data_IF_506987542129
#
_entry.id   IF_506987542129
#
_cell.length_a   1.000
_cell.length_b   1.000
_cell.length_c   1.000
_cell.angle_alpha   90.00
_cell.angle_beta   90.00
_cell.angle_gamma   90.00
#
_symmetry.space_group_name_H-M   'P 1'
#
loop_
_entity.id
_entity.type
_entity.pdbx_description
1 polymer ?
#
# COMPACT_ATOMS: atom_id res chain seq x y z
N UNK A 1 11.06 8.20 -14.57
CA UNK A 1 9.63 7.58 -14.37
C UNK A 1 10.41 6.03 -13.32
N UNK A 2 9.62 5.80 -12.13
CA UNK A 2 10.27 4.77 -12.16
C UNK A 2 8.54 3.40 -12.47
N UNK A 3 7.39 3.91 -11.73
CA UNK A 3 6.21 3.37 -12.58
C UNK A 3 6.00 4.27 -13.51
N UNK A 4 5.33 3.88 -14.32
CA UNK A 4 4.38 5.14 -15.54
C UNK A 4 3.64 3.66 -16.21
N UNK A 5 1.82 4.34 -15.75
CA UNK A 5 0.60 3.66 -16.41
C UNK A 5 0.18 4.57 -17.20
N UNK A 6 -0.47 4.83 -18.45
CA UNK A 6 -1.07 5.23 -19.34
C UNK A 6 -2.78 4.68 -19.55
N UNK A 7 -3.57 5.04 -19.49
CA UNK A 7 -4.84 4.81 -19.75
C UNK A 7 -5.55 3.14 -19.20
N UNK A 8 -4.57 2.50 -17.97
CA UNK A 8 -5.18 1.65 -17.23
C UNK A 8 -6.20 1.45 -17.16
N UNK A 9 -6.73 0.24 -17.67
CA UNK A 9 -8.11 -0.18 -17.24
C UNK A 9 -8.49 -1.03 -16.50
N UNK A 10 -9.32 -1.96 -15.71
CA UNK A 10 -9.38 -3.34 -14.65
C UNK A 10 -11.11 -3.80 -15.20
N UNK A 11 -11.20 -4.58 -15.75
CA UNK A 11 -12.67 -5.40 -16.13
C UNK A 11 -12.35 -6.65 -15.11
N UNK A 12 -13.20 -6.92 -15.08
CA UNK A 12 -13.46 -8.25 -13.81
C UNK A 12 -14.73 -8.84 -14.38
N UNK A 13 -14.66 -10.26 -14.85
CA UNK A 13 -16.39 -11.20 -15.02
C UNK A 13 -17.36 -10.53 -13.94
N UNK A 14 -18.41 -10.29 -14.91
CA UNK A 14 -19.69 -10.24 -13.90
C UNK A 14 -19.63 -11.64 -13.21
N UNK A 15 -19.75 -12.03 -11.81
CA UNK A 15 -20.05 -12.76 -10.93
C UNK A 15 -21.75 -13.05 -10.44
N UNK A 16 -22.09 -11.83 -11.11
CA UNK A 16 -23.67 -11.53 -10.29
C UNK A 16 -24.67 -12.40 -12.00
N UNK A 17 -24.35 -12.21 -13.47
CA UNK A 17 -24.99 -13.12 -14.44
C UNK A 17 -24.32 -13.86 -14.79
N UNK A 18 -24.97 -15.74 -14.28
CA UNK A 18 -24.25 -16.80 -15.27
C UNK A 18 -24.83 -16.48 -16.29
N UNK A 19 -23.79 -16.94 -17.56
CA UNK A 19 -24.03 -16.97 -18.76
C UNK A 19 -23.68 -18.09 -19.25
N UNK A 20 -24.64 -19.47 -19.46
CA UNK A 20 -24.46 -20.98 -19.35
C UNK A 20 -23.86 -20.98 -21.32
N UNK A 21 -24.23 -19.72 -21.80
CA UNK A 21 -23.78 -20.09 -23.28
C UNK A 21 -23.22 -18.32 -23.76
N UNK A 22 -22.02 -18.03 -23.89
CA UNK A 22 -22.21 -17.09 -24.83
C UNK A 22 -20.53 -15.88 -24.25
N UNK A 23 -20.39 -15.01 -24.63
CA UNK A 23 -19.68 -14.18 -23.92
C UNK A 23 -19.87 -13.54 -22.18
N UNK A 24 -18.97 -13.85 -21.50
CA UNK A 24 -19.40 -13.40 -19.93
C UNK A 24 -19.01 -11.62 -19.59
N UNK A 25 -20.42 -11.06 -19.52
CA UNK A 25 -20.23 -9.82 -19.02
C UNK A 25 -18.95 -9.40 -18.37
N UNK A 26 -18.47 -8.12 -18.21
CA UNK A 26 -17.20 -7.81 -17.45
C UNK A 26 -17.81 -6.32 -17.25
N UNK A 27 -17.67 -6.37 -15.63
CA UNK A 27 -17.92 -4.99 -14.43
C UNK A 27 -16.54 -4.23 -14.60
N UNK A 28 -16.23 -2.96 -15.60
CA UNK A 28 -15.07 -2.21 -15.59
C UNK A 28 -14.81 -1.72 -13.90
N UNK A 29 -14.17 -2.15 -13.46
CA UNK A 29 -13.71 -1.95 -12.06
C UNK A 29 -12.97 -0.51 -12.01
N UNK A 30 -11.62 -0.28 -12.74
CA UNK A 30 -11.05 0.77 -12.90
C UNK A 30 -11.33 1.39 -14.13
N UNK A 31 -11.62 2.50 -14.06
CA UNK A 31 -11.97 3.25 -16.05
C UNK A 31 -10.40 3.72 -16.17
N UNK A 32 -10.01 3.90 -17.50
CA UNK A 32 -8.44 3.92 -17.97
C UNK A 32 -8.18 5.68 -16.68
N UNK A 33 -6.92 5.03 -16.13
CA UNK A 33 -6.75 5.98 -15.76
C UNK A 33 -5.02 6.19 -15.99
N UNK A 34 -4.38 7.16 -15.97
CA UNK A 34 -2.98 7.36 -16.11
C UNK A 34 -1.88 8.28 -14.52
N UNK A 35 -1.41 7.16 -14.41
CA UNK A 35 -0.49 7.63 -13.24
C UNK A 35 1.07 7.44 -13.44
N UNK A 36 1.87 8.38 -13.18
CA UNK A 36 3.29 7.79 -13.06
C UNK A 36 3.75 8.72 -11.37
N UNK A 37 4.63 7.69 -11.04
CA UNK A 37 5.74 7.74 -9.86
C UNK A 37 6.96 7.65 -10.18
N UNK A 38 8.09 8.53 -9.74
CA UNK A 38 9.11 8.89 -9.59
C UNK A 38 10.00 8.01 -8.76
N UNK A 39 11.17 7.86 -9.11
CA UNK A 39 12.06 7.04 -7.99
C UNK A 39 12.18 8.04 -6.54
N UNK A 40 12.34 7.01 -5.67
CA UNK A 40 12.22 7.88 -4.00
C UNK A 40 10.83 8.88 -4.00
N UNK A 41 10.07 8.73 -4.71
CA UNK A 41 8.56 9.73 -4.47
C UNK A 41 7.33 8.75 -3.41
N UNK A 42 6.79 9.82 -2.49
CA UNK A 42 5.83 9.04 -2.28
C UNK A 42 4.86 9.71 -2.51
N UNK A 43 3.27 8.49 -3.57
CA UNK A 43 2.19 8.98 -3.48
C UNK A 43 1.17 8.55 -2.82
N UNK A 44 0.18 9.34 -2.25
CA UNK A 44 -0.94 8.53 -1.36
C UNK A 44 -2.42 8.51 -2.17
N UNK A 45 -2.32 7.78 -2.10
CA UNK A 45 -3.51 7.26 -3.11
C UNK A 45 -5.15 7.08 -2.06
N UNK A 46 -5.70 7.93 -2.45
CA UNK A 46 -7.17 8.53 -1.66
C UNK A 46 -8.48 8.35 -2.29
N UNK A 47 -9.71 8.25 -1.41
CA UNK A 47 -10.77 8.01 -1.81
C UNK A 47 -11.61 7.24 -0.60
N UNK A 48 -13.19 7.25 -1.41
CA UNK A 48 -14.16 6.73 -0.30
C UNK A 48 -13.50 4.59 -0.65
N UNK A 49 -14.33 4.06 0.48
CA UNK A 49 -14.25 2.85 -0.13
C UNK A 49 -14.89 2.29 -1.28
N UNK A 50 -14.29 1.52 -2.13
CA UNK A 50 -15.02 0.81 -3.53
C UNK A 50 -14.49 1.98 -4.23
N UNK A 51 -13.59 3.00 -4.11
CA UNK A 51 -13.37 3.74 -5.70
C UNK A 51 -12.12 3.06 -6.17
N UNK A 52 -11.67 1.85 -5.97
CA UNK A 52 -10.78 1.02 -6.66
C UNK A 52 -9.29 1.23 -6.70
N UNK A 53 -8.99 2.18 -5.04
CA UNK A 53 -7.38 2.43 -4.79
C UNK A 53 -6.66 0.98 -4.80
N UNK A 54 -7.07 0.15 -4.20
CA UNK A 54 -6.23 -0.92 -3.89
C UNK A 54 -5.75 -2.20 -5.28
N UNK A 55 -7.29 -1.59 -6.54
CA UNK A 55 -7.35 -2.23 -7.47
C UNK A 55 -6.32 -1.61 -8.56
N UNK A 56 -5.90 -0.31 -8.40
CA UNK A 56 -4.55 -0.08 -8.98
C UNK A 56 -3.73 0.16 -8.38
N UNK A 57 -3.78 0.19 -6.91
CA UNK A 57 -1.99 -0.21 -6.24
C UNK A 57 -2.03 -1.86 -6.79
N UNK A 58 -2.60 -2.71 -6.53
CA UNK A 58 -2.38 -4.36 -7.25
C UNK A 58 -1.82 -4.02 -8.77
N UNK A 59 -2.75 -3.34 -9.65
CA UNK A 59 -2.22 -3.37 -11.12
C UNK A 59 -1.22 -2.65 -11.39
N UNK A 60 -0.69 -1.58 -10.10
CA UNK A 60 1.00 -0.91 -10.69
C UNK A 60 1.99 -2.26 -10.38
N UNK A 61 1.67 -2.90 -9.36
CA UNK A 61 2.86 -4.33 -8.95
C UNK A 61 2.15 -5.60 -10.37
N UNK A 62 1.41 -5.28 -11.27
CA UNK A 62 0.99 -6.75 -12.25
C UNK A 62 0.86 -7.64 -11.17
N UNK A 63 0.05 -7.35 -10.27
CA UNK A 63 -0.63 -8.45 -9.20
C UNK A 63 -2.50 -8.46 -10.50
N UNK A 64 -2.50 -7.53 -11.52
CA UNK A 64 -3.83 -7.99 -11.92
C UNK A 64 -3.33 -7.09 -13.32
N UNK A 65 -4.02 -8.00 -14.36
CA UNK A 65 -3.12 -7.44 -15.69
C UNK A 65 -4.44 -5.99 -16.52
N UNK A 66 -3.74 -5.37 -16.64
CA UNK A 66 -4.74 -4.20 -17.05
C UNK A 66 -5.54 -4.80 -18.80
N UNK A 67 -6.42 -4.62 -18.59
CA UNK A 67 -7.79 -4.67 -19.77
C UNK A 67 -7.26 -3.62 -20.97
N UNK A 68 -6.70 -2.61 -20.52
CA UNK A 68 -6.21 -1.38 -21.55
C UNK A 68 -5.39 -0.55 -20.80
N UNK A 69 -4.37 -0.19 -21.57
CA UNK A 69 -3.37 1.23 -21.56
C UNK A 69 -2.05 0.02 -21.54
N UNK A 70 -1.14 1.19 -21.01
CA UNK A 70 0.12 0.53 -20.99
C UNK A 70 0.57 0.52 -19.52
N UNK A 71 1.62 -0.42 -18.99
CA UNK A 71 2.40 -0.08 -18.04
C UNK A 71 3.97 -0.76 -17.53
N UNK A 72 4.47 0.70 -17.47
CA UNK A 72 6.01 0.49 -17.06
C UNK A 72 6.44 0.66 -16.01
N UNK A 73 7.86 -0.12 -15.82
CA UNK A 73 8.74 -0.21 -14.43
C UNK A 73 9.74 0.30 -14.79
N UNK A 74 10.73 1.18 -14.45
CA UNK A 74 12.06 1.39 -14.74
C UNK A 74 12.08 1.63 -16.10
N UNK A 75 11.48 1.75 -17.17
CA UNK A 75 11.56 2.28 -18.44
C UNK A 75 11.02 0.49 -19.27
N UNK A 76 10.49 0.06 -18.43
CA UNK A 76 10.68 -1.94 -19.18
C UNK A 76 9.02 -1.53 -19.39
N UNK A 77 8.51 -1.74 -20.28
CA UNK A 77 6.74 -2.47 -20.87
C UNK A 77 6.68 -3.74 -19.74
N UNK A 78 5.81 -3.87 -19.46
CA UNK A 78 5.73 -4.92 -17.96
C UNK A 78 3.67 -5.21 -18.95
N UNK A 79 3.54 -4.73 -19.33
CA UNK A 79 1.64 -4.51 -19.58
C UNK A 79 1.26 -6.28 -20.05
N UNK A 80 1.92 -6.77 -20.68
CA UNK A 80 1.71 -8.39 -20.99
C UNK A 80 2.55 -8.96 -20.21
N UNK A 81 3.61 -8.51 -19.70
CA UNK A 81 4.57 -9.57 -18.89
C UNK A 81 4.06 -10.73 -18.75
N UNK A 82 4.88 -12.15 -18.81
CA UNK A 82 4.71 -13.41 -18.25
C UNK A 82 5.42 -13.68 -17.06
N UNK A 83 4.69 -14.80 -16.29
CA UNK A 83 5.01 -14.91 -15.07
C UNK A 83 6.63 -14.82 -14.98
N UNK A 84 7.48 -15.12 -16.19
CA UNK A 84 8.83 -15.79 -16.12
C UNK A 84 9.21 -14.63 -16.12
N UNK A 85 9.25 -13.24 -17.24
CA UNK A 85 9.71 -12.14 -17.13
C UNK A 85 9.22 -11.69 -15.61
N UNK A 86 7.90 -11.17 -14.79
CA UNK A 86 7.81 -10.76 -13.70
C UNK A 86 8.25 -11.30 -12.92
N UNK A 87 9.03 -12.83 -12.63
CA UNK A 87 9.78 -13.19 -11.57
C UNK A 87 10.92 -12.45 -10.88
N UNK A 88 12.14 -12.15 -12.00
CA UNK A 88 13.28 -11.01 -11.72
C UNK A 88 12.34 -9.29 -10.92
N UNK A 89 11.43 -8.63 -11.41
CA UNK A 89 10.91 -7.40 -10.87
C UNK A 89 10.15 -7.81 -9.83
N UNK A 90 9.04 -9.16 -9.28
CA UNK A 90 8.86 -9.30 -8.04
C UNK A 90 9.73 -8.75 -6.84
N UNK A 91 10.93 -8.83 -6.84
CA UNK A 91 12.06 -8.63 -6.23
C UNK A 91 11.51 -7.13 -5.88
N UNK A 92 11.95 -6.29 -6.95
CA UNK A 92 12.16 -4.87 -6.65
C UNK A 92 10.39 -3.92 -6.79
N UNK A 93 9.55 -5.29 -6.54
CA UNK A 93 8.10 -4.24 -6.35
C UNK A 93 7.43 -5.35 -5.28
N UNK A 94 7.25 -4.62 -4.29
CA UNK A 94 6.81 -5.52 -3.23
C UNK A 94 5.51 -4.54 -2.77
N UNK A 95 4.43 -5.39 -1.70
CA UNK A 95 3.04 -4.82 -1.56
C UNK A 95 3.07 -4.82 0.59
N UNK A 96 3.03 -4.22 0.84
CA UNK A 96 2.26 -4.39 2.31
C UNK A 96 0.89 -4.29 2.47
N UNK A 97 0.11 -5.29 2.85
CA UNK A 97 -1.58 -5.70 2.44
C UNK A 97 -1.35 -5.15 3.71
N UNK A 98 -3.15 -4.93 3.86
CA UNK A 98 -3.90 -3.99 4.84
C UNK A 98 -3.89 -4.75 5.58
N UNK A 99 -4.53 -6.08 5.96
CA UNK A 99 -4.36 -7.24 6.85
C UNK A 99 -3.16 -7.95 6.96
N UNK A 100 -2.34 -7.80 8.15
CA UNK A 100 -1.05 -8.92 7.96
C UNK A 100 -1.53 -10.09 8.64
N UNK A 101 -3.00 -10.45 9.20
CA UNK A 101 -3.42 -11.77 9.57
C UNK A 101 -3.50 -12.51 8.09
N UNK A 102 -4.16 -11.72 7.35
CA UNK A 102 -4.64 -12.99 6.26
C UNK A 102 -3.53 -13.00 5.16
N UNK A 103 -2.41 -12.08 5.50
CA UNK A 103 -1.23 -12.39 4.95
C UNK A 103 0.12 -12.84 4.98
N UNK A 104 0.16 -13.36 6.38
CA UNK A 104 1.35 -14.16 6.97
C UNK A 104 0.38 -15.48 7.43
N UNK A 105 1.20 -16.34 6.85
CA UNK A 105 1.42 -17.87 6.78
C UNK A 105 0.81 -18.21 8.28
N UNK A 106 -0.27 -18.31 8.80
CA UNK A 106 -0.20 -18.73 10.99
C UNK A 106 0.79 -20.42 11.14
N UNK A 107 0.24 -20.93 10.12
CA UNK A 107 1.70 -21.95 10.10
C UNK A 107 3.25 -22.15 10.69
N UNK A 108 3.45 -20.90 9.79
CA UNK A 108 4.80 -20.63 9.70
C UNK A 108 5.31 -19.71 11.34
N UNK A 109 6.73 -19.55 11.77
CA UNK A 109 7.49 -18.75 12.65
C UNK A 109 7.37 -17.46 11.67
N UNK A 110 7.66 -16.71 12.59
CA UNK A 110 8.24 -15.45 11.84
C UNK A 110 9.44 -15.38 10.97
N UNK A 111 10.85 -16.05 11.80
CA UNK A 111 11.56 -16.68 10.89
C UNK A 111 11.57 -17.13 9.77
N UNK A 112 10.79 -18.38 9.44
CA UNK A 112 10.11 -19.22 8.59
C UNK A 112 9.69 -18.22 7.46
N UNK A 113 8.56 -17.23 7.55
CA UNK A 113 8.30 -16.43 6.99
C UNK A 113 8.94 -15.31 6.11
N UNK A 114 10.04 -14.91 6.69
CA UNK A 114 10.97 -14.13 6.37
C UNK A 114 12.18 -14.79 5.81
N UNK A 115 12.18 -16.16 6.06
CA UNK A 115 13.30 -17.29 5.68
C UNK A 115 13.10 -17.44 4.12
N UNK A 116 11.81 -17.70 3.84
CA UNK A 116 10.57 -17.89 2.69
C UNK A 116 10.69 -17.41 1.70
N UNK A 117 10.71 -16.00 1.58
CA UNK A 117 10.89 -14.65 0.81
C UNK A 117 12.14 -14.26 0.46
N UNK A 118 12.90 -14.83 1.43
CA UNK A 118 14.70 -14.56 1.13
C UNK A 118 14.94 -15.51 0.07
N UNK A 119 14.96 -16.73 0.27
CA UNK A 119 14.97 -18.37 -0.48
C UNK A 119 14.93 -18.14 -1.46
N UNK A 120 13.42 -17.64 -2.20
CA UNK A 120 12.51 -17.50 -3.07
C UNK A 120 13.43 -16.62 -4.25
N UNK A 121 13.60 -15.83 -3.69
CA UNK A 121 15.14 -15.20 -4.41
C UNK A 121 16.56 -14.69 -4.39
N UNK A 122 16.65 -16.31 -3.53
CA UNK A 122 18.56 -16.42 -3.47
C UNK A 122 18.90 -16.02 -2.86
N UNK A 123 18.29 -15.14 -1.73
CA UNK A 123 19.23 -14.27 -0.86
C UNK A 123 19.55 -15.01 0.62
N UNK A 124 20.26 -14.59 1.17
CA UNK A 124 20.65 -14.97 2.52
C UNK A 124 19.42 -15.09 3.45
N UNK A 125 19.63 -15.89 3.79
CA UNK A 125 18.61 -16.16 4.54
C UNK A 125 19.12 -16.88 6.10
N UNK A 126 19.83 -16.60 6.14
CA UNK A 126 20.66 -16.78 7.94
C UNK A 126 19.68 -16.38 8.87
N UNK A 127 20.31 -17.09 10.27
CA UNK A 127 19.29 -16.08 11.27
C UNK A 127 20.23 -14.79 11.67
N UNK A 128 21.25 -14.54 11.54
CA UNK A 128 21.86 -13.32 11.64
C UNK A 128 21.46 -12.21 10.43
N UNK A 129 20.91 -12.49 9.15
CA UNK A 129 20.05 -11.53 8.19
C UNK A 129 18.76 -11.41 8.80
N UNK A 130 17.90 -12.47 9.39
CA UNK A 130 16.96 -12.72 9.93
C UNK A 130 16.67 -11.59 11.02
N UNK A 131 17.51 -11.85 11.68
CA UNK A 131 17.56 -10.59 12.90
C UNK A 131 17.69 -9.14 12.65
N UNK A 132 18.57 -9.08 11.61
CA UNK A 132 19.09 -7.78 11.26
C UNK A 132 17.71 -7.26 10.48
N UNK A 133 17.04 -8.14 9.93
CA UNK A 133 15.52 -7.53 9.07
C UNK A 133 14.56 -7.11 10.35
N UNK A 134 14.51 -7.67 11.38
CA UNK A 134 13.36 -8.05 12.61
C UNK A 134 14.10 -6.10 13.42
N UNK A 135 15.19 -6.38 13.51
CA UNK A 135 16.03 -4.88 14.20
C UNK A 135 15.53 -3.67 13.59
N UNK A 136 15.94 -3.77 12.08
CA UNK A 136 14.95 -2.78 11.19
C UNK A 136 13.45 -2.00 11.43
N UNK A 137 13.17 -3.12 11.56
CA UNK A 137 11.61 -2.32 12.19
C UNK A 137 11.15 -2.58 13.47
N UNK A 138 12.06 -2.61 14.30
CA UNK A 138 11.90 -2.49 16.21
C UNK A 138 11.28 -3.75 16.29
N UNK A 139 11.89 -4.74 15.95
CA UNK A 139 11.47 -6.20 16.58
C UNK A 139 12.73 -7.09 17.23
N UNK A 140 12.11 -7.39 18.41
CA UNK A 140 13.89 -8.37 18.72
C UNK A 140 13.75 -9.77 18.07
N UNK A 141 15.34 -9.73 17.62
CA UNK A 141 15.36 -11.21 16.95
C UNK A 141 14.59 -12.53 17.99
N UNK A 142 14.17 -12.48 19.24
CA UNK A 142 13.64 -13.32 19.80
C UNK A 142 12.05 -13.97 18.65
N UNK A 143 11.45 -13.04 17.85
CA UNK A 143 10.44 -12.79 17.27
C UNK A 143 10.66 -14.04 16.45
N UNK A 144 11.80 -14.58 15.81
CA UNK A 144 11.98 -15.66 14.98
C UNK A 144 11.26 -16.80 15.09
N UNK A 145 10.78 -17.04 16.71
CA UNK A 145 10.38 -18.01 16.78
C UNK A 145 9.32 -18.30 17.15
N UNK A 146 8.40 -16.74 17.58
CA UNK A 146 7.07 -17.03 17.50
C UNK A 146 6.64 -17.10 16.09
N UNK A 147 4.94 -17.58 16.09
CA UNK A 147 3.93 -17.06 15.34
C UNK A 147 3.14 -16.19 15.05
N UNK A 148 2.79 -15.75 14.11
CA UNK A 148 1.87 -14.11 13.89
C UNK A 148 0.91 -14.23 15.07
N UNK A 149 0.09 -15.30 15.52
CA UNK A 149 -0.98 -15.36 16.57
C UNK A 149 -0.52 -14.74 18.15
N UNK A 150 1.13 -14.88 17.94
CA UNK A 150 1.54 -15.07 19.60
C UNK A 150 1.65 -13.39 19.35
N UNK A 151 1.96 -12.28 18.64
CA UNK A 151 2.33 -11.10 18.08
C UNK A 151 1.31 -9.82 18.54
N UNK A 152 1.33 -9.07 19.16
CA UNK A 152 -0.46 -7.91 18.72
C UNK A 152 -0.28 -7.46 17.16
N UNK A 153 -1.09 -6.46 16.59
CA UNK A 153 -1.64 -6.40 15.54
C UNK A 153 -0.41 -5.69 15.14
N UNK A 154 -0.01 -4.25 16.26
CA UNK A 154 1.25 -3.49 15.58
C UNK A 154 2.20 -4.50 15.08
N UNK A 155 2.88 -5.45 15.96
CA UNK A 155 4.33 -6.34 15.41
C UNK A 155 3.86 -6.84 14.59
N UNK A 156 2.61 -7.58 14.34
CA UNK A 156 1.95 -8.52 12.93
C UNK A 156 2.55 -7.46 12.13
N UNK A 157 1.83 -6.18 12.19
CA UNK A 157 1.77 -5.12 10.80
C UNK A 157 4.00 -4.57 10.11
N UNK A 158 4.69 -5.10 11.64
CA UNK A 158 6.04 -4.73 11.61
C UNK A 158 7.18 -5.81 10.50
N UNK A 159 5.81 -7.03 11.14
CA UNK A 159 6.56 -8.24 10.31
C UNK A 159 6.17 -8.09 9.12
N UNK A 160 4.67 -7.59 8.82
CA UNK A 160 4.32 -7.79 7.41
C UNK A 160 5.66 -6.48 6.88
N UNK A 161 5.69 -5.72 6.84
CA UNK A 161 6.46 -4.46 6.26
C UNK A 161 8.31 -5.03 6.42
N UNK A 162 8.35 -6.01 7.59
CA UNK A 162 9.87 -6.80 7.21
C UNK A 162 10.15 -7.87 5.85
N UNK A 163 8.85 -8.24 6.15
CA UNK A 163 8.39 -9.18 4.55
C UNK A 163 9.36 -8.37 2.98
N UNK A 164 8.42 -7.39 3.17
CA UNK A 164 8.51 -6.37 1.50
C UNK A 164 10.39 -5.61 1.85
N UNK A 165 10.46 -5.07 2.48
CA UNK A 165 11.97 -4.54 2.65
C UNK A 165 12.85 -5.23 2.57
N UNK A 166 12.82 -6.85 3.52
CA UNK A 166 13.71 -7.87 2.99
C UNK A 166 14.22 -7.73 1.60
N UNK A 167 13.84 -7.71 0.55
CA UNK A 167 13.93 -7.77 -0.65
C UNK A 167 14.47 -6.74 -1.34
N UNK A 168 14.68 -5.30 -0.65
CA UNK A 168 15.24 -4.18 -0.89
C UNK A 168 14.33 -3.78 -2.34
N UNK A 169 13.02 -3.75 -1.60
CA UNK A 169 12.30 -3.11 -3.63
C UNK A 169 13.32 -1.39 -3.49
N UNK A 170 12.21 -1.39 -5.07
CA UNK A 170 12.71 0.28 -5.20
C UNK A 170 11.45 0.31 -4.80
N UNK A 171 9.97 -0.11 -5.32
CA UNK A 171 8.18 0.62 -4.97
C UNK A 171 7.84 -0.54 -4.40
N UNK A 172 7.07 -0.11 -3.44
CA UNK A 172 5.94 -0.81 -2.81
C UNK A 172 4.83 -0.19 -2.43
N UNK A 173 3.95 -0.99 -2.97
CA UNK A 173 2.39 -0.62 -2.19
C UNK A 173 2.02 -0.82 -0.95
N UNK A 174 1.37 -0.04 -0.11
CA UNK A 174 1.04 0.02 1.04
C UNK A 174 -0.22 0.19 1.22
N UNK A 175 -0.77 -0.72 1.23
CA UNK A 175 -2.85 -0.85 1.31
C UNK A 175 -3.04 -0.82 2.70
N UNK A 176 -3.82 0.37 2.98
CA UNK A 176 -4.62 0.40 4.34
C UNK A 176 -4.11 -0.06 5.50
N UNK A 177 -2.49 -0.14 5.92
CA UNK A 177 -1.35 -0.40 6.40
C UNK A 177 -1.32 -0.49 7.53
N UNK A 178 -1.98 0.99 8.25
CA UNK A 178 -2.90 1.43 9.58
C UNK A 178 -3.56 1.37 10.31
N UNK A 179 -4.81 0.69 8.90
CA UNK A 179 -5.87 0.84 9.56
C UNK A 179 -6.52 -0.36 10.49
N UNK A 180 -7.34 -0.09 11.64
CA UNK A 180 -7.29 -0.87 12.66
C UNK A 180 -6.41 -0.80 14.04
N UNK A 181 -5.23 -0.09 13.60
CA UNK A 181 -4.71 0.24 14.80
C UNK A 181 -4.55 1.67 15.95
N UNK A 182 -4.36 1.18 16.75
CA UNK A 182 -4.85 2.40 17.79
C UNK A 182 -3.55 3.47 17.20
N UNK A 183 -3.80 4.85 17.77
CA UNK A 183 -3.18 6.20 17.51
C UNK A 183 -1.72 5.93 17.87
N UNK A 184 -1.27 5.30 18.56
CA UNK A 184 0.43 5.61 18.72
C UNK A 184 1.00 4.67 18.46
N UNK A 185 0.28 3.82 18.27
CA UNK A 185 0.77 2.45 17.27
C UNK A 185 0.75 2.69 15.53
N UNK A 186 -0.39 3.36 15.12
CA UNK A 186 -0.07 4.61 13.91
C UNK A 186 0.92 4.91 13.45
N UNK A 187 0.95 5.72 14.61
CA UNK A 187 2.16 7.14 14.47
C UNK A 187 3.60 6.42 14.25
N UNK A 188 4.15 5.29 15.10
CA UNK A 188 5.22 4.57 15.42
C UNK A 188 5.39 3.80 13.85
N UNK A 189 4.83 2.93 13.29
CA UNK A 189 4.44 2.28 12.01
C UNK A 189 4.42 3.13 11.12
N UNK A 190 4.27 4.70 10.60
CA UNK A 190 4.26 5.46 9.55
C UNK A 190 5.45 6.23 9.85
N UNK A 191 5.87 6.14 11.30
CA UNK A 191 7.61 7.27 11.48
C UNK A 191 8.29 5.76 10.90
N UNK A 192 8.32 4.41 11.03
CA UNK A 192 9.02 3.29 10.77
C UNK A 192 9.19 3.42 9.12
N UNK A 193 8.18 3.59 8.67
CA UNK A 193 7.72 2.99 6.92
C UNK A 193 9.05 4.63 6.77
N UNK A 194 8.34 5.44 6.86
CA UNK A 194 9.41 7.26 6.48
C UNK A 194 10.62 6.30 6.52
N UNK A 195 10.92 6.02 7.74
CA UNK A 195 12.41 6.10 7.74
C UNK A 195 12.75 5.02 6.71
N UNK A 196 12.27 3.91 6.55
CA UNK A 196 12.44 2.84 5.36
C UNK A 196 12.77 3.34 4.66
N UNK A 197 11.28 4.18 3.84
CA UNK A 197 11.80 4.96 2.32
C UNK A 197 13.31 5.77 2.39
N UNK A 198 13.33 6.40 3.66
CA UNK A 198 14.51 7.17 3.00
C UNK A 198 15.72 6.63 3.24
N UNK A 199 15.83 5.73 4.21
CA UNK A 199 17.23 5.16 3.92
C UNK A 199 17.01 4.21 2.71
N UNK A 200 16.03 3.60 1.98
CA UNK A 200 16.42 2.14 1.24
C UNK A 200 16.36 3.36 0.02
N UNK A 201 15.67 4.99 -0.32
CA UNK A 201 15.59 5.71 -1.40
C UNK A 201 14.12 4.67 -1.92
N UNK A 202 13.14 4.21 -1.74
CA UNK A 202 12.48 3.48 -2.16
C UNK A 202 11.26 4.52 -2.36
N UNK A 203 10.53 4.11 -4.11
CA UNK A 203 9.31 4.85 -3.88
C UNK A 203 8.10 4.57 -3.40
N UNK A 204 7.09 4.51 -2.79
CA UNK A 204 6.27 4.59 -2.53
C UNK A 204 4.67 5.06 -2.60
N UNK A 205 3.48 4.14 -2.92
CA UNK A 205 1.88 4.26 -3.34
C UNK A 205 1.26 3.62 -1.90
N UNK A 206 0.95 4.87 -1.49
CA UNK A 206 0.19 4.89 0.21
C UNK A 206 -1.01 4.93 0.00
N UNK A 207 -2.00 3.83 -0.09
CA UNK A 207 -3.25 3.53 0.20
C UNK A 207 -4.40 4.20 1.81
N UNK A 208 -4.47 5.08 1.88
CA UNK A 208 -5.40 5.00 2.71
C UNK A 208 -6.83 5.90 2.87
N UNK A 209 -7.38 5.89 3.52
CA UNK A 209 -9.05 6.49 3.41
C UNK A 209 -9.01 7.72 4.57
N UNK A 210 -7.40 7.83 5.61
CA UNK A 210 -7.38 8.60 6.13
C UNK A 210 -6.38 9.74 5.56
N UNK A 211 -7.12 10.79 5.79
CA UNK A 211 -6.33 12.10 4.75
C UNK A 211 -5.43 12.73 5.51
N UNK A 212 -5.83 12.62 6.96
CA UNK A 212 -4.45 13.13 7.92
C UNK A 212 -2.93 12.52 7.72
N UNK A 213 -3.31 10.83 7.54
CA UNK A 213 -2.04 10.41 7.39
C UNK A 213 -1.27 10.74 6.00
N UNK A 214 -2.59 10.92 5.20
CA UNK A 214 -2.12 11.30 3.90
C UNK A 214 -0.70 12.51 3.95
N UNK A 215 -1.63 13.14 4.24
CA UNK A 215 -1.28 15.40 4.03
C UNK A 215 0.27 14.59 5.45
N UNK A 216 0.63 14.13 6.13
CA UNK A 216 2.18 14.14 6.71
C UNK A 216 3.11 13.11 5.80
N UNK A 217 2.84 11.99 5.04
CA UNK A 217 3.59 11.09 4.81
C UNK A 217 3.79 11.23 3.10
N UNK A 218 2.79 12.16 2.40
CA UNK A 218 2.67 11.64 0.98
C UNK A 218 3.07 13.08 0.58
N UNK A 219 3.95 12.98 -0.49
CA UNK A 219 4.65 14.44 -1.18
C UNK A 219 3.27 14.53 -2.14
N UNK A 220 2.56 13.91 -3.40
CA UNK A 220 1.75 14.38 -3.80
C UNK A 220 0.43 13.18 -3.70
N UNK A 221 -0.86 13.77 -4.01
CA UNK A 221 -2.06 12.83 -3.56
C UNK A 221 -2.97 12.70 -4.97
N UNK A 222 -3.42 11.53 -5.31
CA UNK A 222 -4.13 11.07 -6.02
C UNK A 222 -6.02 10.85 -5.43
N UNK A 223 -6.78 11.76 -5.65
CA UNK A 223 -7.72 11.40 -5.41
C UNK A 223 -8.76 10.85 -6.38
N UNK A 224 -9.34 9.23 -5.86
CA UNK A 224 -10.01 8.51 -6.59
C UNK A 224 -11.38 8.44 -6.40
N UNK A 225 -12.49 8.42 -7.24
CA UNK A 225 -13.66 8.13 -7.27
C UNK A 225 -14.50 7.51 -8.10
N UNK A 226 -14.98 5.88 -7.72
CA UNK A 226 -15.55 5.71 -8.73
C UNK A 226 -14.85 4.94 -10.00
N UNK A 227 -13.48 4.45 -9.71
CA UNK A 227 -12.76 3.79 -10.59
C UNK A 227 -11.89 5.14 -11.29
N UNK A 228 -11.89 6.00 -11.22
CA UNK A 228 -11.43 7.38 -11.93
C UNK A 228 -10.38 8.10 -10.78
N UNK A 229 -9.72 8.93 -11.60
CA UNK A 229 -8.55 10.18 -10.59
C UNK A 229 -9.71 11.21 -10.86
N UNK A 230 -9.78 11.60 -10.01
CA UNK A 230 -10.71 13.23 -10.22
C UNK A 230 -10.00 14.19 -9.78
N UNK A 231 -8.72 14.44 -8.94
CA UNK A 231 -8.05 14.79 -8.73
C UNK A 231 -6.79 14.54 -8.26
N UNK A 232 -5.40 15.37 -8.51
CA UNK A 232 -4.39 15.00 -8.57
C UNK A 232 -2.88 16.38 -8.52
N UNK A 233 -2.23 16.30 -7.42
CA UNK A 233 -1.80 17.14 -7.38
C UNK A 233 -0.31 17.38 -6.11
N UNK A 234 0.31 18.45 -5.39
CA UNK A 234 1.17 18.27 -4.76
C UNK A 234 0.14 18.12 -3.90
N UNK A 235 0.70 17.37 -2.57
CA UNK A 235 -0.59 17.33 -1.24
C UNK A 235 -0.57 18.58 -0.34
N UNK A 236 0.19 19.40 -0.73
CA UNK A 236 0.21 20.90 0.20
C UNK A 236 -1.17 21.30 -0.84
N UNK A 237 -0.87 21.80 -1.94
CA UNK A 237 -1.73 22.54 -2.78
C UNK A 237 -3.05 21.89 -3.11
N UNK A 238 -3.47 20.59 -2.96
CA UNK A 238 -4.30 20.12 -3.09
C UNK A 238 -5.50 20.33 -1.83
N UNK A 239 -4.76 20.01 -1.02
CA UNK A 239 -5.08 20.22 0.34
C UNK A 239 -5.76 21.84 0.97
N UNK A 240 -5.22 22.52 0.38
CA UNK A 240 -5.18 24.26 0.29
C UNK A 240 -6.14 24.24 -0.15
N UNK A 241 -5.71 24.65 -1.49
CA UNK A 241 -6.89 24.79 -2.68
C UNK A 241 -7.70 23.43 -3.57
N UNK A 242 -8.89 22.48 -2.88
CA UNK A 242 -9.31 21.54 -3.89
C UNK A 242 -10.03 22.09 -5.13
N UNK A 243 -9.87 21.67 -6.07
CA UNK A 243 -10.34 21.88 -7.57
C UNK A 243 -11.59 21.60 -7.66
N UNK A 244 -11.77 20.17 -6.69
CA UNK A 244 -12.93 19.48 -7.26
C UNK A 244 -13.60 19.32 -5.81
N UNK A 245 -15.25 19.69 -6.10
CA UNK A 245 -16.23 19.61 -4.53
C UNK A 245 -16.06 18.22 -4.10
N UNK A 246 -16.25 17.28 -4.77
CA UNK A 246 -15.15 15.90 -4.03
C UNK A 246 -14.20 16.11 -3.14
N UNK A 247 -13.65 16.82 -3.35
CA UNK A 247 -12.01 16.69 -2.70
C UNK A 247 -12.53 17.40 -1.59
N UNK A 248 -12.71 18.61 -2.05
CA UNK A 248 -13.34 19.17 -0.77
C UNK A 248 -14.28 18.37 0.40
N UNK A 249 -15.14 18.21 -0.12
CA UNK A 249 -15.71 17.16 0.66
C UNK A 249 -15.48 16.50 1.61
N UNK A 250 -14.09 15.68 0.70
CA UNK A 250 -13.65 14.49 1.56
C UNK A 250 -12.75 15.37 2.64
N UNK A 251 -11.87 16.82 2.27
CA UNK A 251 -11.04 16.88 3.40
C UNK A 251 -11.51 17.57 4.68
N UNK A 252 -12.71 18.32 4.17
CA UNK A 252 -14.09 18.85 5.28
C UNK A 252 -14.23 17.64 5.85
N UNK A 253 -14.26 16.45 5.76
CA UNK A 253 -14.24 15.74 6.79
C UNK A 253 -13.37 14.85 7.40
N UNK A 254 -12.44 15.59 7.62
CA UNK A 254 -11.23 15.03 8.08
C UNK A 254 -11.89 15.71 9.83
N UNK A 255 -11.75 14.97 10.74
CA UNK A 255 -11.95 15.97 12.18
C UNK A 255 -10.96 16.57 12.45
N UNK A 256 -10.84 17.97 12.51
CA UNK A 256 -9.98 18.88 13.02
C UNK A 256 -9.85 18.17 14.75
N UNK A 257 -8.75 18.44 15.14
CA UNK A 257 -8.82 18.07 16.47
C UNK A 257 -9.46 19.27 17.24
N UNK A 258 -10.91 18.80 17.85
CA UNK A 258 -11.27 19.81 18.84
C UNK A 258 -10.75 19.86 19.88
N UNK A 259 -9.99 21.28 19.80
CA UNK A 259 -9.15 21.06 21.22
C UNK A 259 -10.45 22.03 22.01
N UNK A 260 -11.46 21.33 22.78
CA UNK A 260 -12.64 21.78 23.40
C UNK A 260 -11.85 22.09 24.64
N UNK A 261 -11.88 23.84 25.06
CA UNK A 261 -10.81 23.61 25.83
C UNK A 261 -11.62 23.68 27.08
N UNK A 262 -12.95 23.27 27.50
CA UNK A 262 -13.88 23.06 28.27
C UNK A 262 -13.84 21.44 28.66
N UNK A 263 -13.16 20.93 28.01
CA UNK A 263 -13.30 19.32 28.50
C UNK A 263 -12.87 19.32 29.54
N UNK A 264 -12.05 19.60 30.23
CA UNK A 264 -11.11 19.37 31.92
C UNK A 264 -12.00 20.00 32.87
N UNK A 265 -13.18 21.19 32.40
CA UNK A 265 -13.54 21.81 32.81
C UNK A 265 -15.75 21.28 33.64
N UNK A 266 -16.03 20.47 32.99
CA UNK A 266 -17.08 19.34 32.97
C UNK A 266 -16.90 19.02 34.54
N UNK A 267 -18.34 19.18 35.40
CA UNK A 267 -18.02 18.98 36.18
C UNK A 267 -18.27 17.82 36.53
N UNK A 268 -17.18 16.52 37.34
CA UNK A 268 -17.58 15.05 37.52
C UNK A 268 -18.94 15.14 38.36
N UNK A 269 -20.12 14.90 37.74
CA UNK A 269 -21.51 14.28 38.34
C UNK A 269 -21.09 12.99 38.99
#
# INVERSE_FOLDING_TARGET
MLIEARNIAIDVPDMGHQVLIGRRRTLRILKPVSISIAKGETVGLVGESGSSKTTLGRTLLRLYEPSEGTLQFDGQDITHASASELKPLRRRMQMIFQDPQSSLNPRHTIGGILAGALKLHGLDASERAIAAILDRVGLPSTAMKRYPHQLSGGQRQRVGIARAIALKPDFVVADEIVSGLDVSTQAQVLDLLRGLKEEMGMALAFISHDLSVVRHLCERVVIMKSGEIVEEGRTAEVFAKPRTEFTRTLIDSIPLPEVNPDWLSAPTG
#
